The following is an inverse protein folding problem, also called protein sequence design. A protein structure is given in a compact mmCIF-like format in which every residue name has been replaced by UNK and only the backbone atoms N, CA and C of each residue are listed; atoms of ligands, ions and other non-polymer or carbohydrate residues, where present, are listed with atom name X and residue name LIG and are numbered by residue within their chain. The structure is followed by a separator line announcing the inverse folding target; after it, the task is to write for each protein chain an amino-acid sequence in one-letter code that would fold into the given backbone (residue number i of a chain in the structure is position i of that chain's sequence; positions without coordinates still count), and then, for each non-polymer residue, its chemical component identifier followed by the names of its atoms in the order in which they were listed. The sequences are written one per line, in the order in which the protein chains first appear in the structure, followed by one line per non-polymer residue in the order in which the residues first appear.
data_IF_308300043566
#
_entry.id   IF_308300043566
#
_cell.length_a   1.000
_cell.length_b   1.000
_cell.length_c   1.000
_cell.angle_alpha   90.00
_cell.angle_beta   90.00
_cell.angle_gamma   90.00
#
_symmetry.space_group_name_H-M   'P 1'
#
loop_
_entity.id
_entity.type
_entity.pdbx_description
1 polymer ?
#
# COMPACT_ATOMS: atom_id res chain seq x y z
N UNK A 1 0.76 14.54 -28.33
CA UNK A 1 0.28 14.91 -26.92
C UNK A 1 -0.92 14.22 -26.45
N UNK A 2 -1.62 14.53 -27.66
CA UNK A 2 -2.93 14.27 -27.11
C UNK A 2 -3.21 12.91 -27.37
N UNK A 3 -2.43 11.91 -28.01
CA UNK A 3 -2.41 10.63 -28.09
C UNK A 3 -2.17 9.61 -27.13
N UNK A 4 -1.38 10.50 -26.00
CA UNK A 4 -0.92 10.10 -24.37
C UNK A 4 -1.99 10.50 -23.77
N UNK A 5 -2.81 10.78 -23.72
CA UNK A 5 -3.62 11.48 -22.89
C UNK A 5 -5.02 10.22 -23.02
N UNK A 6 -5.47 9.65 -24.41
CA UNK A 6 -6.29 8.90 -24.75
C UNK A 6 -6.12 7.52 -24.73
N UNK A 7 -5.35 7.11 -24.45
CA UNK A 7 -4.80 5.45 -24.22
C UNK A 7 -5.30 4.30 -23.86
N UNK A 8 -6.00 5.27 -22.44
CA UNK A 8 -6.71 4.55 -21.05
C UNK A 8 -8.07 5.04 -21.08
N UNK A 9 -9.09 4.80 -21.68
CA UNK A 9 -10.47 4.96 -20.88
C UNK A 9 -11.05 4.80 -19.65
N UNK A 10 -10.60 5.55 -19.04
CA UNK A 10 -11.17 5.92 -17.52
C UNK A 10 -12.90 6.15 -17.39
N UNK A 11 -13.48 6.17 -18.66
CA UNK A 11 -14.62 6.65 -18.08
C UNK A 11 -15.93 5.65 -17.90
N UNK A 12 -15.19 4.41 -17.62
CA UNK A 12 -15.83 3.46 -16.71
C UNK A 12 -14.88 3.09 -15.61
N UNK A 13 -15.69 3.94 -14.01
CA UNK A 13 -15.19 3.58 -12.94
C UNK A 13 -15.48 2.37 -12.23
N UNK A 14 -14.47 0.87 -12.17
CA UNK A 14 -14.79 -0.11 -11.71
C UNK A 14 -14.64 -0.19 -10.16
N UNK A 15 -14.10 1.03 -9.73
CA UNK A 15 -14.46 2.27 -8.16
C UNK A 15 -15.53 1.71 -7.63
N UNK A 16 -16.23 2.78 -8.10
CA UNK A 16 -17.24 3.77 -7.92
C UNK A 16 -18.13 3.00 -6.81
N UNK A 17 -18.17 3.77 -5.38
CA UNK A 17 -18.78 3.42 -4.20
C UNK A 17 -17.70 1.78 -3.45
N UNK A 18 -16.95 1.19 -3.96
CA UNK A 18 -16.01 0.44 -3.35
C UNK A 18 -14.61 1.15 -2.12
N UNK A 19 -15.04 0.28 -1.43
CA UNK A 19 -13.44 0.60 -0.57
C UNK A 19 -11.93 0.21 -0.85
N UNK A 20 -10.92 0.68 -0.60
CA UNK A 20 -9.15 0.14 -0.84
C UNK A 20 -9.55 -0.65 0.59
N UNK A 21 -9.81 -1.14 1.07
CA UNK A 21 -8.95 -2.75 2.68
C UNK A 21 -7.92 -2.94 2.71
N UNK A 22 -7.83 -4.00 1.60
CA UNK A 22 -6.44 -4.82 1.52
C UNK A 22 -6.57 -5.17 0.12
N UNK A 23 -5.23 -5.40 -0.19
CA UNK A 23 -4.80 -5.80 -1.67
C UNK A 23 -5.42 -7.07 -2.51
N UNK A 24 -5.38 -8.09 -1.34
CA UNK A 24 -6.08 -9.36 -2.00
C UNK A 24 -7.50 -9.19 -2.39
N UNK A 25 -8.32 -8.07 -1.54
CA UNK A 25 -9.87 -8.14 -2.34
C UNK A 25 -9.52 -7.78 -4.12
N UNK A 26 -8.47 -7.17 -4.53
CA UNK A 26 -8.66 -6.83 -6.05
C UNK A 26 -7.79 -8.10 -6.86
N UNK A 27 -8.32 -7.62 -8.23
CA UNK A 27 -7.61 -8.76 -9.56
C UNK A 27 -6.60 -7.86 -10.10
N UNK A 28 -5.92 -8.14 -10.44
CA UNK A 28 -4.77 -7.83 -11.64
C UNK A 28 -5.22 -6.62 -12.58
N UNK A 29 -6.14 -6.72 -13.10
CA UNK A 29 -6.95 -5.59 -13.78
C UNK A 29 -6.83 -4.62 -12.71
N UNK A 30 -7.82 -4.60 -11.72
CA UNK A 30 -8.33 -3.56 -11.20
C UNK A 30 -7.07 -3.12 -10.30
N UNK A 31 -5.62 -3.34 -10.29
CA UNK A 31 -4.45 -2.89 -9.58
C UNK A 31 -3.98 -2.28 -10.53
N UNK A 32 -4.56 -2.82 -11.77
CA UNK A 32 -3.33 -1.68 -13.08
C UNK A 32 -4.09 -0.74 -13.00
N UNK A 33 -5.51 -1.05 -13.02
CA UNK A 33 -6.33 0.37 -13.54
C UNK A 33 -5.95 1.16 -12.27
N UNK A 34 -5.71 0.77 -10.82
CA UNK A 34 -5.79 1.70 -10.31
C UNK A 34 -3.93 2.47 -10.39
N UNK A 35 -2.97 2.02 -10.32
CA UNK A 35 -1.67 2.53 -11.13
C UNK A 35 -2.10 2.92 -11.98
N UNK A 36 -2.31 2.97 -13.41
CA UNK A 36 -2.28 3.36 -14.51
C UNK A 36 -2.86 5.29 -14.52
N UNK A 37 -4.45 4.95 -13.55
CA UNK A 37 -5.34 6.24 -13.06
C UNK A 37 -4.34 7.19 -12.10
N UNK A 38 -3.55 6.83 -11.67
CA UNK A 38 -2.47 7.26 -10.38
C UNK A 38 -1.65 8.18 -11.48
N UNK A 39 -1.41 7.44 -12.63
CA UNK A 39 0.02 7.93 -13.28
C UNK A 39 -0.37 9.29 -14.52
N UNK A 40 -2.09 8.78 -14.45
CA UNK A 40 -2.66 9.39 -15.48
C UNK A 40 -2.87 11.04 -14.46
N UNK A 41 -3.15 10.90 -13.39
CA UNK A 41 -3.40 12.33 -12.31
C UNK A 41 -1.96 13.08 -12.24
N UNK A 42 -1.41 12.23 -12.07
CA UNK A 42 0.23 12.41 -12.01
C UNK A 42 1.09 13.79 -12.85
N UNK A 43 0.54 12.55 -14.41
CA UNK A 43 0.82 13.31 -15.43
C UNK A 43 -0.23 14.53 -15.57
N UNK A 44 -1.58 14.77 -15.23
CA UNK A 44 -2.42 16.26 -15.18
C UNK A 44 -2.09 17.10 -13.95
N UNK A 45 -1.21 16.54 -13.06
CA UNK A 45 -0.96 17.64 -11.80
C UNK A 45 0.52 17.54 -12.09
N UNK A 46 1.77 17.30 -13.03
CA UNK A 46 3.05 17.59 -13.56
C UNK A 46 2.46 18.65 -15.04
N UNK A 47 1.11 19.15 -15.68
CA UNK A 47 0.96 19.78 -16.78
C UNK A 47 0.52 20.95 -16.18
N UNK A 48 0.05 21.14 -14.89
CA UNK A 48 -0.68 21.80 -14.37
C UNK A 48 -2.21 21.61 -15.08
N UNK A 49 -2.99 20.88 -14.93
CA UNK A 49 -4.13 20.50 -15.82
C UNK A 49 -5.38 20.44 -14.49
N UNK A 50 -6.42 21.27 -14.54
CA UNK A 50 -7.20 21.18 -13.54
C UNK A 50 -7.84 19.91 -13.42
N UNK A 51 -8.13 19.22 -12.30
CA UNK A 51 -8.78 17.66 -12.67
C UNK A 51 -9.51 17.70 -11.10
N UNK A 52 -11.05 18.11 -11.23
CA UNK A 52 -11.74 18.52 -9.99
C UNK A 52 -12.67 17.19 -10.02
N UNK A 53 -12.14 15.97 -9.93
CA UNK A 53 -12.80 14.86 -10.31
C UNK A 53 -13.74 14.73 -8.78
N UNK A 54 -13.83 15.61 -7.77
CA UNK A 54 -14.30 15.21 -6.61
C UNK A 54 -14.79 16.21 -6.26
N UNK A 55 -14.94 17.70 -6.99
CA UNK A 55 -15.64 18.69 -6.48
C UNK A 55 -16.89 18.52 -5.74
N UNK A 56 -16.63 19.42 -4.83
CA UNK A 56 -17.96 19.57 -3.42
C UNK A 56 -18.12 18.79 -2.96
N UNK A 57 -17.28 17.29 -2.63
CA UNK A 57 -16.86 16.04 -1.40
C UNK A 57 -16.57 16.45 -0.59
N UNK A 58 -16.33 15.79 0.27
CA UNK A 58 -16.25 16.05 1.82
C UNK A 58 -15.21 14.49 2.19
N UNK A 59 -14.32 14.44 2.61
CA UNK A 59 -13.21 13.19 2.90
C UNK A 59 -12.97 13.75 4.39
N UNK A 60 -13.30 12.78 5.03
CA UNK A 60 -12.87 12.46 6.77
C UNK A 60 -11.45 11.96 6.49
N UNK A 61 -10.85 12.39 7.24
CA UNK A 61 -9.32 11.51 7.24
C UNK A 61 -9.16 11.25 8.70
N UNK A 62 -9.54 10.01 8.62
CA UNK A 62 -9.56 9.39 10.17
C UNK A 62 -7.82 8.89 10.59
N UNK A 63 -7.64 9.01 11.65
CA UNK A 63 -6.12 8.79 12.15
C UNK A 63 -6.10 8.58 13.39
N UNK A 64 -6.23 6.96 13.61
CA UNK A 64 -5.58 6.52 15.17
C UNK A 64 -4.14 6.93 15.43
N UNK A 65 -3.59 7.39 14.50
CA UNK A 65 -1.53 7.22 14.36
C UNK A 65 -1.21 8.22 14.12
N UNK A 66 -0.50 9.12 13.94
CA UNK A 66 0.12 10.91 13.59
C UNK A 66 1.22 10.32 12.74
N UNK A 67 0.65 10.66 11.06
CA UNK A 67 2.05 10.55 10.06
C UNK A 67 1.64 11.96 9.00
N UNK A 68 2.86 12.33 9.12
CA UNK A 68 3.42 13.25 8.42
C UNK A 68 3.00 13.01 6.89
N UNK A 69 3.65 12.02 6.23
CA UNK A 69 2.99 11.69 4.33
C UNK A 69 1.66 11.34 4.34
N UNK A 70 1.12 10.49 4.88
CA UNK A 70 -0.15 10.27 4.86
C UNK A 70 -1.30 11.14 4.75
N UNK A 71 -0.88 12.46 5.64
CA UNK A 71 -1.89 13.08 6.04
C UNK A 71 -1.51 14.07 4.84
N UNK A 72 -0.28 14.65 4.84
CA UNK A 72 -0.08 15.38 3.74
C UNK A 72 -0.53 15.34 2.49
N UNK A 73 -0.35 13.42 1.97
CA UNK A 73 -0.74 13.27 0.85
C UNK A 73 -2.57 12.95 0.41
N UNK A 74 -3.22 12.51 1.37
CA UNK A 74 -4.39 12.85 0.90
C UNK A 74 -5.13 14.57 1.09
N UNK A 75 -4.68 15.35 2.08
CA UNK A 75 -5.35 16.52 2.26
C UNK A 75 -4.69 17.33 0.99
N UNK A 76 -3.44 17.22 0.17
CA UNK A 76 -3.50 17.34 -0.61
C UNK A 76 -3.86 17.00 -2.49
N UNK A 77 -4.11 15.48 -2.48
CA UNK A 77 -4.95 14.95 -3.61
C UNK A 77 -6.47 15.66 -3.31
N UNK A 78 -6.82 15.73 -2.30
CA UNK A 78 -8.39 16.13 -2.07
C UNK A 78 -8.25 17.39 -2.49
N UNK A 79 -7.53 18.37 -2.06
CA UNK A 79 -7.39 19.45 -3.02
C UNK A 79 -7.27 20.08 -4.20
N UNK A 80 -6.50 19.03 -4.70
CA UNK A 80 -6.06 18.82 -6.39
C UNK A 80 -7.51 18.49 -7.12
N UNK A 81 -8.27 17.65 -6.23
CA UNK A 81 -9.53 16.51 -6.99
C UNK A 81 -10.88 17.57 -6.88
N UNK A 82 -10.36 18.93 -6.05
CA UNK A 82 -11.58 19.57 -5.95
C UNK A 82 -12.59 19.56 -4.02
N UNK A 83 -11.93 18.46 -3.53
CA UNK A 83 -12.61 17.88 -2.24
C UNK A 83 -12.34 18.70 -1.15
N UNK A 84 -13.13 19.21 -0.10
CA UNK A 84 -12.28 19.40 1.34
C UNK A 84 -11.99 18.12 1.50
N UNK A 85 -10.87 17.94 2.60
CA UNK A 85 -10.90 16.92 3.51
C UNK A 85 -10.31 17.30 5.35
N UNK A 86 -11.40 17.21 6.23
CA UNK A 86 -10.82 17.20 7.04
C UNK A 86 -10.75 16.04 8.06
N UNK A 87 -9.55 16.50 8.97
CA UNK A 87 -8.72 15.91 9.38
C UNK A 87 -9.44 15.50 10.60
N UNK A 88 -9.34 14.31 11.23
CA UNK A 88 -9.87 13.40 12.45
C UNK A 88 -8.66 13.20 13.49
N UNK A 89 -7.92 13.91 13.94
CA UNK A 89 -6.84 12.91 14.83
C UNK A 89 -7.62 11.92 16.40
N UNK A 90 -6.86 11.43 16.73
CA UNK A 90 -6.77 10.44 18.03
C UNK A 90 -7.77 11.60 19.21
N UNK A 91 -7.29 12.73 19.87
CA UNK A 91 -7.92 13.81 20.16
C UNK A 91 -9.04 14.41 19.59
N UNK A 92 -9.60 14.42 18.57
CA UNK A 92 -10.98 14.71 18.06
C UNK A 92 -11.88 13.36 18.20
N UNK A 93 -11.64 12.59 18.20
CA UNK A 93 -12.65 11.64 17.43
C UNK A 93 -12.56 10.58 19.16
N UNK A 94 -13.47 9.96 19.21
CA UNK A 94 -14.44 9.04 20.88
C UNK A 94 -14.66 7.07 19.77
N UNK A 95 -13.81 7.36 19.44
CA UNK A 95 -13.88 5.81 18.18
C UNK A 95 -13.34 5.17 19.42
N UNK A 96 -13.52 3.92 19.77
CA UNK A 96 -13.28 2.73 20.54
C UNK A 96 -13.10 3.51 22.00
N UNK A 97 -13.96 4.38 22.60
CA UNK A 97 -13.97 4.84 23.72
C UNK A 97 -15.06 4.95 24.22
N UNK A 98 -15.68 6.12 23.70
CA UNK A 98 -17.10 6.34 24.51
C UNK A 98 -18.00 6.18 23.31
N UNK A 99 -17.80 5.89 22.23
CA UNK A 99 -18.35 4.99 20.73
C UNK A 99 -17.38 3.68 20.30
N UNK A 100 -18.96 3.36 19.74
CA UNK A 100 -18.10 1.95 18.79
C UNK A 100 -18.21 2.16 17.59
N UNK A 101 -16.79 1.85 16.88
CA UNK A 101 -16.52 1.98 15.63
C UNK A 101 -17.57 2.21 14.29
N UNK A 102 -18.98 0.63 14.87
CA UNK A 102 -19.84 1.00 13.95
C UNK A 102 -20.43 2.20 14.27
N UNK A 103 -20.82 3.09 15.30
CA UNK A 103 -21.91 4.28 15.21
C UNK A 103 -20.73 5.02 14.49
N UNK A 104 -19.92 5.58 14.82
CA UNK A 104 -18.59 6.39 14.42
C UNK A 104 -18.47 6.04 12.83
N UNK A 105 -19.11 4.79 12.57
CA UNK A 105 -18.85 4.85 11.19
C UNK A 105 -20.14 5.06 10.13
N UNK A 106 -21.22 4.99 11.38
CA UNK A 106 -22.75 5.40 10.74
C UNK A 106 -22.91 7.46 10.64
N UNK A 107 -22.01 7.66 11.40
CA UNK A 107 -22.33 9.29 11.87
C UNK A 107 -21.29 9.38 11.05
N UNK A 108 -19.94 9.10 10.20
CA UNK A 108 -19.06 9.61 9.83
C UNK A 108 -19.67 9.39 8.09
N UNK A 109 -20.30 8.41 7.63
CA UNK A 109 -20.77 8.04 6.53
C UNK A 109 -22.29 8.86 6.36
N UNK A 110 -22.78 9.80 7.12
CA UNK A 110 -23.49 10.60 7.21
C UNK A 110 -23.93 11.91 6.45
N UNK A 111 -21.90 12.23 7.40
CA UNK A 111 -21.49 13.47 7.34
C UNK A 111 -20.42 13.50 5.95
N UNK A 112 -19.95 12.36 5.35
CA UNK A 112 -18.97 12.58 4.47
C UNK A 112 -19.31 11.86 3.19
N UNK A 113 -18.42 11.87 2.23
CA UNK A 113 -18.43 11.36 0.66
C UNK A 113 -17.43 9.94 0.87
N UNK A 114 -16.70 10.06 1.52
CA UNK A 114 -15.47 8.91 1.87
C UNK A 114 -14.67 8.83 3.20
N UNK A 115 -14.20 7.99 3.23
CA UNK A 115 -13.41 8.00 5.04
C UNK A 115 -11.57 7.33 4.50
N UNK A 116 -10.35 8.19 4.48
CA UNK A 116 -9.69 7.95 4.60
C UNK A 116 -9.59 7.04 6.31
N UNK A 117 -8.95 5.77 6.44
CA UNK A 117 -8.77 5.44 7.71
C UNK A 117 -7.21 5.05 7.79
N UNK A 118 -6.40 5.80 8.98
CA UNK A 118 -4.79 4.94 9.83
C UNK A 118 -5.20 4.70 10.93
N UNK A 119 -4.83 3.47 11.08
CA UNK A 119 -4.56 3.32 12.76
C UNK A 119 -4.40 1.58 12.84
N UNK A 120 -4.47 1.04 13.84
CA UNK A 120 -3.83 -0.10 14.50
C UNK A 120 -4.68 -1.19 13.94
N UNK A 121 -5.96 -1.60 14.08
CA UNK A 121 -6.21 -2.96 13.89
C UNK A 121 -7.10 -2.97 12.40
N UNK A 122 -6.94 -3.76 11.78
CA UNK A 122 -7.69 -4.22 10.21
C UNK A 122 -8.91 -4.22 10.48
N UNK A 123 -9.24 -4.93 11.55
CA UNK A 123 -11.25 -4.99 12.02
C UNK A 123 -11.46 -3.78 12.23
N UNK A 124 -11.25 -2.77 12.54
CA UNK A 124 -11.23 -1.22 12.56
C UNK A 124 -12.14 -1.10 11.08
N UNK A 125 -10.78 -0.60 10.16
CA UNK A 125 -11.26 -0.13 9.23
C UNK A 125 -11.94 -1.09 7.87
N UNK A 126 -12.22 -2.43 8.22
CA UNK A 126 -13.19 -3.67 8.02
C UNK A 126 -14.69 -2.91 8.16
N UNK A 127 -14.46 -2.58 9.91
CA UNK A 127 -15.76 -2.18 9.89
C UNK A 127 -16.72 -0.44 9.43
N UNK A 128 -15.30 0.14 9.42
CA UNK A 128 -15.86 1.06 8.79
C UNK A 128 -16.45 1.15 7.16
N UNK A 129 -15.68 0.34 7.10
CA UNK A 129 -15.89 -0.04 5.56
C UNK A 129 -17.33 -0.72 5.10
N UNK A 130 -17.87 -1.84 6.60
CA UNK A 130 -18.81 -1.86 6.01
C UNK A 130 -20.36 -1.27 6.75
N UNK A 131 -20.06 -0.49 7.56
CA UNK A 131 -21.38 0.37 8.01
C UNK A 131 -21.12 1.69 7.67
N UNK A 132 -20.64 2.16 7.07
CA UNK A 132 -19.96 3.88 6.54
C UNK A 132 -21.06 4.40 5.49
N UNK A 133 -21.41 3.18 4.86
CA UNK A 133 -22.20 3.40 3.53
C UNK A 133 -21.83 4.08 2.43
N UNK A 134 -19.99 4.36 2.77
CA UNK A 134 -19.42 5.58 2.34
C UNK A 134 -18.15 4.49 2.06
N UNK A 135 -17.50 4.79 0.75
CA UNK A 135 -15.85 4.31 0.50
C UNK A 135 -14.91 4.66 1.32
N UNK A 136 -14.40 3.36 1.62
CA UNK A 136 -13.52 3.83 3.39
C UNK A 136 -12.18 3.06 2.16
N UNK A 137 -11.04 3.69 2.65
CA UNK A 137 -9.28 3.64 1.91
C UNK A 137 -8.58 3.69 3.08
N UNK A 138 -7.92 2.53 3.30
CA UNK A 138 -6.98 2.01 4.45
C UNK A 138 -5.58 2.66 3.83
N UNK A 139 -5.44 3.54 5.08
CA UNK A 139 -4.15 4.49 4.81
C UNK A 139 -2.95 3.96 5.29
N UNK A 140 -3.42 3.05 6.27
CA UNK A 140 -2.21 1.63 6.97
C UNK A 140 -2.93 1.27 8.35
N UNK A 141 -2.84 -0.30 8.07
CA UNK A 141 -3.34 -1.16 9.65
C UNK A 141 -2.10 -2.08 9.86
N UNK A 142 -1.72 -2.37 11.14
CA UNK A 142 -1.00 -3.61 11.16
C UNK A 142 -0.62 -5.04 10.08
N UNK A 143 -1.74 -4.97 9.62
CA UNK A 143 -1.74 -6.03 8.11
C UNK A 143 -1.69 -5.26 6.97
N UNK A 144 -2.00 -4.13 6.50
CA UNK A 144 -1.87 -4.23 4.96
C UNK A 144 -2.09 -2.77 4.97
N UNK A 145 -1.08 -2.48 3.33
CA UNK A 145 -1.24 -0.85 3.39
C UNK A 145 -1.12 -0.97 1.97
N UNK A 146 -2.76 -0.79 1.33
CA UNK A 146 -3.21 -0.68 -0.13
C UNK A 146 -2.65 0.38 -0.83
N UNK A 147 -2.54 1.44 -0.43
CA UNK A 147 -2.21 3.09 -0.82
C UNK A 147 -0.87 3.17 -1.02
N UNK A 148 0.18 2.87 -0.52
CA UNK A 148 1.16 2.57 0.09
C UNK A 148 1.78 1.84 -1.57
N UNK A 149 0.93 0.35 -1.76
CA UNK A 149 1.48 -0.42 -2.65
C UNK A 149 0.71 0.37 -4.35
N UNK A 150 -0.02 0.96 -4.14
CA UNK A 150 -0.58 2.18 -5.35
C UNK A 150 0.69 2.88 -6.13
N UNK A 151 1.35 3.57 -5.00
CA UNK A 151 2.50 4.18 -5.40
C UNK A 151 4.06 3.58 -5.47
N UNK A 152 3.91 2.39 -5.06
CA UNK A 152 5.28 1.74 -5.09
C UNK A 152 5.05 0.60 -6.02
N UNK A 153 4.28 0.08 -6.67
CA UNK A 153 3.75 -0.45 -7.81
C UNK A 153 4.50 0.54 -8.95
N UNK A 154 3.22 1.88 -8.54
CA UNK A 154 3.64 2.72 -10.29
C UNK A 154 4.95 3.23 -10.19
N UNK A 155 5.72 3.78 -9.46
CA UNK A 155 7.13 3.94 -9.38
C UNK A 155 8.05 2.85 -10.15
N UNK A 156 7.47 1.57 -9.92
CA UNK A 156 8.37 0.74 -10.20
C UNK A 156 7.73 0.51 -11.87
N UNK A 157 6.76 0.88 -12.30
CA UNK A 157 5.76 1.06 -13.26
C UNK A 157 6.65 2.17 -14.15
N UNK A 158 7.01 3.49 -13.66
CA UNK A 158 7.87 4.49 -14.08
C UNK A 158 9.30 3.96 -14.78
N UNK A 159 9.96 3.22 -13.95
CA UNK A 159 11.10 3.05 -14.02
C UNK A 159 11.30 1.97 -14.86
N UNK A 160 10.69 1.21 -14.97
CA UNK A 160 10.57 -0.12 -15.69
C UNK A 160 9.91 -0.78 -17.00
N UNK A 161 8.66 -0.06 -16.76
CA UNK A 161 7.69 0.06 -18.20
C UNK A 161 6.63 -0.87 -17.88
N UNK A 162 6.76 -2.48 -17.36
CA UNK A 162 6.02 -3.13 -17.30
C UNK A 162 6.05 -3.73 -15.59
N UNK A 163 4.83 -4.79 -15.24
CA UNK A 163 4.99 -5.26 -14.06
C UNK A 163 4.28 -6.69 -14.60
N UNK A 164 5.58 -7.62 -14.64
CA UNK A 164 5.30 -8.95 -14.57
C UNK A 164 7.04 -9.71 -14.08
N UNK A 165 6.71 -10.69 -14.70
CA UNK A 165 7.69 -11.20 -14.14
C UNK A 165 9.23 -11.71 -14.68
N UNK A 166 9.86 -10.80 -15.40
CA UNK A 166 10.82 -10.27 -15.64
C UNK A 166 11.52 -8.98 -14.36
N UNK A 167 10.46 -9.21 -13.81
CA UNK A 167 11.08 -8.17 -12.53
C UNK A 167 10.97 -9.09 -11.27
N UNK A 168 11.72 -9.05 -10.30
CA UNK A 168 11.82 -9.36 -9.07
C UNK A 168 11.93 -8.28 -8.20
N UNK A 169 11.13 -7.95 -6.93
CA UNK A 169 11.21 -7.08 -5.84
C UNK A 169 11.58 -7.79 -4.75
N UNK A 170 13.14 -7.82 -4.16
CA UNK A 170 13.28 -8.15 -2.79
C UNK A 170 12.85 -6.93 -1.76
N UNK A 171 12.51 -7.45 -0.73
CA UNK A 171 11.99 -7.01 0.32
C UNK A 171 13.32 -7.79 1.70
N UNK A 172 14.11 -6.23 2.24
CA UNK A 172 14.64 -6.91 3.21
C UNK A 172 14.19 -6.71 4.53
N UNK A 173 14.14 -7.12 5.95
CA UNK A 173 13.77 -6.22 6.90
C UNK A 173 12.80 -7.43 7.45
N UNK A 174 12.07 -6.95 8.50
CA UNK A 174 10.83 -7.49 9.54
C UNK A 174 10.02 -8.09 8.08
N UNK A 175 9.91 -8.80 7.70
CA UNK A 175 8.85 -9.88 7.19
C UNK A 175 7.37 -10.29 7.48
N UNK A 176 7.07 -9.78 8.77
CA UNK A 176 6.05 -9.57 9.48
C UNK A 176 5.40 -8.52 9.51
N UNK A 177 5.67 -7.29 9.00
CA UNK A 177 4.88 -5.43 9.17
C UNK A 177 4.11 -5.83 7.71
N UNK A 178 3.04 -4.41 7.81
CA UNK A 178 2.20 -4.76 7.10
C UNK A 178 2.61 -4.03 5.25
N UNK A 179 3.91 -3.43 5.42
CA UNK A 179 4.46 -3.25 4.02
C UNK A 179 5.14 -4.66 3.32
N UNK A 180 5.94 -5.51 3.94
CA UNK A 180 6.06 -6.76 3.84
C UNK A 180 5.30 -7.85 3.28
N UNK A 181 3.95 -7.30 3.46
CA UNK A 181 3.14 -8.07 3.66
C UNK A 181 1.86 -7.74 2.25
N UNK A 182 2.08 -6.70 2.33
CA UNK A 182 1.42 -5.75 1.25
C UNK A 182 2.08 -6.01 -0.22
N UNK A 183 3.66 -5.87 -0.03
CA UNK A 183 4.56 -6.44 -1.13
C UNK A 183 4.37 -7.81 -2.09
N UNK A 184 4.26 -8.85 -0.78
CA UNK A 184 3.96 -10.04 -1.01
C UNK A 184 3.10 -10.61 -1.77
N UNK A 185 1.61 -10.03 -1.14
CA UNK A 185 0.50 -10.28 -1.90
C UNK A 185 0.33 -9.56 -3.27
N UNK A 186 0.77 -8.71 -3.32
CA UNK A 186 0.42 -7.14 -4.31
C UNK A 186 0.97 -7.41 -5.72
N UNK A 187 2.89 -7.71 -5.17
CA UNK A 187 3.66 -8.45 -6.73
C UNK A 187 3.08 -9.84 -7.03
N UNK A 188 1.95 -10.68 -5.99
CA UNK A 188 1.80 -11.73 -6.09
C UNK A 188 0.66 -11.37 -7.59
N UNK A 189 0.10 -10.71 -7.56
CA UNK A 189 -1.48 -10.72 -7.80
C UNK A 189 -0.97 -9.56 -9.56
N UNK A 190 0.14 -9.37 -9.00
CA UNK A 190 0.68 -8.41 -10.70
C UNK A 190 1.59 -9.10 -11.07
N UNK A 191 1.57 -10.38 -11.06
CA UNK A 191 2.58 -10.99 -11.41
C UNK A 191 4.24 -10.98 -11.84
N UNK A 192 4.82 -10.05 -10.66
CA UNK A 192 6.05 -9.38 -10.33
C UNK A 192 6.78 -10.58 -9.32
N UNK A 193 7.65 -11.15 -9.45
CA UNK A 193 8.38 -11.66 -8.37
C UNK A 193 8.90 -11.14 -6.95
N UNK A 194 8.42 -11.63 -5.96
CA UNK A 194 8.43 -11.35 -4.67
C UNK A 194 9.98 -12.21 -3.95
N UNK A 195 10.85 -11.70 -3.36
CA UNK A 195 11.63 -12.29 -2.21
C UNK A 195 11.56 -11.80 -1.12
N UNK A 196 11.44 -11.99 -0.06
CA UNK A 196 11.44 -11.55 1.13
C UNK A 196 12.46 -12.01 2.26
N UNK A 197 13.55 -11.19 2.61
CA UNK A 197 14.56 -11.83 2.80
C UNK A 197 14.54 -11.33 4.89
N UNK A 198 14.48 -12.29 5.48
CA UNK A 198 14.56 -11.74 6.74
C UNK A 198 14.91 -12.89 7.68
N UNK A 199 14.87 -12.54 8.78
CA UNK A 199 14.95 -13.67 9.94
C UNK A 199 14.06 -14.46 9.67
N UNK A 200 14.65 -15.80 9.94
CA UNK A 200 13.27 -16.79 10.34
C UNK A 200 12.40 -16.74 11.22
N UNK A 201 12.68 -16.33 12.37
CA UNK A 201 11.77 -16.26 13.45
C UNK A 201 10.67 -14.85 13.19
N UNK A 202 11.47 -14.16 11.67
CA UNK A 202 10.24 -12.89 11.53
C UNK A 202 9.91 -13.46 9.79
N UNK A 203 9.55 -14.46 9.19
CA UNK A 203 8.96 -15.34 8.12
C UNK A 203 7.29 -14.16 8.22
N UNK A 204 7.22 -13.79 7.24
CA UNK A 204 5.90 -13.38 7.15
C UNK A 204 4.18 -14.67 7.70
N UNK A 205 3.46 -14.26 8.04
CA UNK A 205 2.80 -14.84 8.40
C UNK A 205 2.09 -16.29 7.42
N UNK A 206 1.91 -17.57 8.36
CA UNK A 206 1.53 -18.23 7.63
C UNK A 206 0.21 -17.89 6.05
N UNK A 207 -0.93 -17.40 6.86
CA UNK A 207 -2.17 -16.85 6.22
C UNK A 207 -1.94 -15.90 5.05
N UNK A 208 -0.84 -14.78 5.61
CA UNK A 208 -0.08 -13.66 4.65
C UNK A 208 0.47 -14.74 3.08
N UNK A 209 1.31 -15.88 3.51
CA UNK A 209 2.18 -16.49 2.65
C UNK A 209 0.75 -17.49 1.62
N UNK A 210 0.05 -18.06 2.14
CA UNK A 210 -1.30 -18.53 1.54
C UNK A 210 -2.04 -17.64 0.64
N UNK A 211 -2.34 -16.85 1.23
CA UNK A 211 -3.08 -15.50 0.42
C UNK A 211 -2.10 -15.53 -0.84
N UNK A 212 -0.90 -14.93 -0.91
CA UNK A 212 0.21 -14.74 -2.01
C UNK A 212 0.34 -15.78 -3.12
N UNK A 213 0.82 -17.16 -2.34
CA UNK A 213 0.98 -18.20 -2.74
C UNK A 213 -0.38 -18.80 -3.84
N UNK A 214 -1.70 -18.52 -3.66
CA UNK A 214 -2.53 -18.50 -4.44
C UNK A 214 -3.01 -17.65 -5.70
N UNK A 215 -2.50 -16.14 -5.25
CA UNK A 215 -2.28 -15.28 -6.56
C UNK A 215 -1.36 -15.88 -7.46
N UNK A 216 -0.07 -16.01 -6.87
CA UNK A 216 1.29 -16.41 -7.57
C UNK A 216 1.23 -17.43 -8.32
N UNK A 217 0.42 -18.53 -8.28
CA UNK A 217 -0.60 -19.47 -8.76
C UNK A 217 -1.12 -19.33 -10.07
N UNK A 218 -1.65 -18.31 -10.29
CA UNK A 218 -2.36 -17.28 -11.05
C UNK A 218 -1.96 -16.76 -11.87
N UNK A 219 -1.03 -15.92 -11.12
CA UNK A 219 -0.33 -14.53 -12.39
C UNK A 219 1.19 -15.44 -12.95
N UNK A 220 1.90 -16.41 -12.21
CA UNK A 220 3.21 -17.04 -12.83
C UNK A 220 4.38 -16.10 -11.79
N UNK A 221 4.04 -15.47 -11.21
CA UNK A 221 4.76 -14.66 -10.15
C UNK A 221 5.66 -15.85 -9.05
N UNK A 222 7.03 -15.84 -8.76
CA UNK A 222 7.97 -16.68 -8.25
C UNK A 222 7.77 -15.67 -6.65
N UNK A 223 7.39 -16.39 -5.30
CA UNK A 223 7.45 -15.91 -4.24
C UNK A 223 8.96 -17.02 -3.52
N UNK A 224 9.82 -16.22 -2.91
CA UNK A 224 11.00 -17.14 -2.07
C UNK A 224 10.77 -15.97 -0.87
N UNK A 225 10.86 -16.68 0.27
CA UNK A 225 10.71 -15.98 1.71
C UNK A 225 12.22 -16.90 2.22
N UNK A 226 13.47 -16.11 2.81
CA UNK A 226 14.34 -17.02 3.44
C UNK A 226 15.46 -15.93 4.17
N UNK A 227 16.26 -16.55 4.58
CA UNK A 227 17.20 -16.12 5.43
C UNK A 227 18.74 -15.93 4.93
N UNK A 228 18.69 -16.44 3.79
CA UNK A 228 19.88 -16.43 2.86
C UNK A 228 19.95 -15.06 1.78
N UNK A 229 20.82 -14.54 2.24
CA UNK A 229 21.30 -12.85 1.27
C UNK A 229 21.57 -13.89 0.03
N UNK A 230 22.18 -15.26 -0.54
CA UNK A 230 22.87 -15.32 -1.42
C UNK A 230 21.41 -15.64 -2.31
N UNK A 231 20.80 -16.42 -1.88
CA UNK A 231 19.62 -16.83 -2.59
C UNK A 231 18.28 -15.84 -2.77
N UNK A 232 17.85 -15.09 -1.81
CA UNK A 232 16.63 -14.07 -1.89
C UNK A 232 17.57 -12.74 -2.57
N UNK A 233 18.87 -12.24 -2.87
CA UNK A 233 19.03 -11.35 -3.81
C UNK A 233 19.26 -11.87 -5.16
N UNK A 234 19.17 -13.19 -5.70
CA UNK A 234 19.31 -13.78 -7.29
C UNK A 234 18.42 -12.98 -8.29
N UNK A 235 18.83 -12.19 -9.01
CA UNK A 235 17.92 -11.72 -9.67
C UNK A 235 16.85 -10.54 -9.51
N UNK A 236 17.37 -9.60 -8.39
CA UNK A 236 16.96 -8.29 -7.96
C UNK A 236 17.08 -7.59 -8.64
N UNK A 237 15.85 -6.65 -9.47
CA UNK A 237 15.87 -5.46 -10.10
C UNK A 237 15.50 -4.28 -8.97
N UNK A 238 14.82 -4.58 -8.33
CA UNK A 238 14.54 -3.98 -7.09
C UNK A 238 14.39 -4.16 -5.39
N UNK A 239 15.34 -3.55 -4.84
CA UNK A 239 15.84 -3.35 -3.13
C UNK A 239 14.72 -2.40 -2.72
N UNK A 240 13.96 -2.85 -1.69
CA UNK A 240 13.20 -2.62 -1.01
C UNK A 240 13.17 -2.70 1.03
N UNK A 241 13.41 -1.91 1.16
CA UNK A 241 13.72 -1.52 2.76
C UNK A 241 12.34 -0.97 4.20
N UNK A 242 12.03 -1.14 4.59
CA UNK A 242 10.97 -0.04 5.82
C UNK A 242 11.57 -0.40 6.97
N UNK A 243 10.96 0.54 7.62
CA UNK A 243 11.66 0.34 9.56
C UNK A 243 11.87 -1.21 10.16
N UNK A 244 12.37 -1.13 10.84
CA UNK A 244 12.73 -2.43 11.43
C UNK A 244 11.87 -2.81 12.76
N UNK A 245 10.92 -1.71 13.56
CA UNK A 245 10.65 -1.23 14.69
C UNK A 245 9.42 -0.77 14.20
N UNK A 246 8.07 -0.98 14.52
CA UNK A 246 6.86 0.02 14.25
C UNK A 246 6.62 0.48 15.62
N UNK A 247 6.10 1.63 15.45
CA UNK A 247 5.93 2.48 16.60
C UNK A 247 4.97 1.61 17.79
N UNK A 248 4.89 1.86 18.61
CA UNK A 248 4.44 0.83 19.92
C UNK A 248 5.46 -0.91 20.41
N UNK A 249 6.64 -0.98 19.75
CA UNK A 249 7.11 -2.24 19.90
C UNK A 249 8.00 -2.29 21.19
N UNK A 250 7.65 -3.08 21.90
CA UNK A 250 8.67 -3.26 22.93
C UNK A 250 10.20 -3.62 22.63
N UNK A 251 10.08 -4.80 21.89
CA UNK A 251 11.61 -5.44 21.92
C UNK A 251 12.39 -5.05 20.81
N UNK A 252 12.36 -3.81 20.48
CA UNK A 252 12.98 -3.30 19.39
C UNK A 252 14.81 -3.48 19.49
N UNK A 253 15.27 -3.60 20.84
CA UNK A 253 16.37 -4.33 20.86
C UNK A 253 16.93 -5.82 20.48
N UNK A 254 15.99 -6.39 20.19
CA UNK A 254 16.22 -7.61 19.90
C UNK A 254 15.97 -8.23 18.53
N UNK A 255 14.80 -6.94 17.80
CA UNK A 255 14.91 -6.82 16.93
C UNK A 255 15.66 -6.68 15.80
N UNK A 256 16.06 -5.43 16.56
CA UNK A 256 17.55 -4.33 15.88
C UNK A 256 18.40 -5.48 15.38
N UNK A 257 18.91 -6.60 16.38
CA UNK A 257 19.78 -7.59 16.24
C UNK A 257 19.66 -8.63 15.67
N UNK A 258 18.27 -9.20 15.79
CA UNK A 258 17.76 -10.13 14.43
C UNK A 258 17.86 -9.84 13.17
N UNK A 259 17.68 -8.10 12.53
CA UNK A 259 17.91 -7.76 11.63
C UNK A 259 19.22 -7.04 11.04
N UNK A 260 20.05 -6.83 11.79
CA UNK A 260 20.78 -5.88 11.42
C UNK A 260 22.06 -6.90 10.30
N UNK A 261 21.83 -8.23 10.32
CA UNK A 261 22.37 -9.01 9.20
C UNK A 261 21.94 -8.52 7.52
N UNK A 262 20.84 -7.91 7.38
CA UNK A 262 19.54 -7.65 6.56
C UNK A 262 19.27 -6.51 6.04
N UNK A 263 20.39 -5.57 6.83
CA UNK A 263 20.42 -3.96 6.51
C UNK A 263 21.27 -3.98 4.95
N UNK A 264 19.73 -3.12 4.28
CA UNK A 264 20.74 -2.67 3.03
C UNK A 264 21.83 -1.73 3.13
N UNK A 265 23.38 -2.08 2.31
CA UNK A 265 24.10 -1.55 2.34
C UNK A 265 24.96 -1.59 0.92
N UNK A 266 26.10 -0.63 0.71
CA UNK A 266 26.69 -0.86 -0.92
C UNK A 266 26.80 -2.87 -1.26
N UNK A 267 27.48 -2.87 -0.27
CA UNK A 267 27.66 -4.78 -0.12
C UNK A 267 26.40 -5.48 -0.79
N UNK A 268 25.62 -4.92 -0.14
CA UNK A 268 24.02 -5.96 -0.67
C UNK A 268 23.59 -5.26 -1.96
N UNK A 269 23.95 -3.72 -2.08
CA UNK A 269 23.69 -3.25 -3.52
C UNK A 269 24.32 -4.12 -4.85
N UNK A 270 25.92 -4.10 -4.45
CA UNK A 270 27.00 -4.55 -5.55
C UNK A 270 26.73 -6.29 -5.95
N UNK A 271 26.18 -6.90 -4.80
CA UNK A 271 25.66 -8.51 -4.87
C UNK A 271 24.15 -8.36 -5.58
N UNK A 272 23.41 -8.08 -5.35
CA UNK A 272 22.44 -7.86 -6.21
C UNK A 272 22.84 -7.27 -7.91
N UNK A 273 21.77 -7.71 -8.94
CA UNK A 273 21.68 -7.39 -10.13
C UNK A 273 22.27 -5.58 -10.70
N UNK A 274 21.72 -4.86 -9.52
CA UNK A 274 21.06 -3.76 -9.32
C UNK A 274 22.14 -3.12 -10.35
N UNK A 275 23.72 -2.94 -10.12
CA UNK A 275 24.83 -2.38 -9.89
C UNK A 275 25.29 -2.87 -11.22
N UNK A 276 24.75 -3.80 -12.37
CA UNK A 276 25.44 -3.74 -13.21
C UNK A 276 25.43 -3.09 -14.29
N UNK A 277 24.34 -2.23 -14.82
CA UNK A 277 23.55 -1.48 -15.34
C UNK A 277 24.43 0.32 -15.44
#
# INVERSE_FOLDING_TARGET
MKEIIMANDFRQNPFQGKSIIAEKDFTKKQLEYLIDFSLHLKTLKKMNILHHYLEGRNIALLFEKPSTRTRSAFVTASNDLGAHAEYLGQEDIQLGKKETVKDTAKVLGSMFDGIEFRGFKQKTVETLARNSGVPVWNGLTEMWHPTQMIADFMTIKENFGALNDSLTLVYMGDGRNNVANSLLVTGAILGVNVHIITAKSLFPDSLVQNIAKKFARKSGARLIITDSLNEGLKGANIIYTDVWVSMGENNWKEKIKLLKPYQVTMNIMEKANIASD
#
